data_IF_392760442329
#
_entry.id   IF_392760442329
#
_cell.length_a   1.000
_cell.length_b   1.000
_cell.length_c   1.000
_cell.angle_alpha   90.00
_cell.angle_beta   90.00
_cell.angle_gamma   90.00
#
_symmetry.space_group_name_H-M   'P 1'
#
loop_
_entity.id
_entity.type
_entity.pdbx_description
1 polymer ?
#
# COMPACT_ATOMS: atom_id res chain seq x y z
N UNK A 1 21.63 23.64 -2.60
CA UNK A 1 20.69 23.80 -2.07
C UNK A 1 20.24 22.60 -1.36
N UNK A 2 21.15 22.39 -0.20
CA UNK A 2 21.50 20.89 0.76
C UNK A 2 20.05 21.37 1.54
N UNK A 3 19.48 20.56 1.35
CA UNK A 3 18.26 20.21 2.48
C UNK A 3 18.78 19.16 3.57
N UNK A 4 18.39 19.83 4.91
CA UNK A 4 18.98 18.87 6.13
C UNK A 4 18.19 17.74 6.35
N UNK A 5 18.94 16.31 6.37
CA UNK A 5 17.97 15.24 6.80
C UNK A 5 17.97 14.97 7.53
N UNK A 6 17.98 15.19 8.76
CA UNK A 6 18.07 14.44 10.10
C UNK A 6 16.85 14.64 10.58
N UNK A 7 15.44 14.94 9.74
CA UNK A 7 14.29 15.02 10.29
C UNK A 7 13.69 13.16 10.33
N UNK A 8 14.46 12.40 9.67
CA UNK A 8 13.73 10.98 9.62
C UNK A 8 13.72 9.94 10.94
N UNK A 9 14.68 10.29 11.97
CA UNK A 9 14.83 9.23 12.91
C UNK A 9 13.50 9.30 14.12
N UNK A 10 12.54 10.34 13.54
CA UNK A 10 11.70 10.41 15.02
C UNK A 10 10.25 9.74 14.33
N UNK A 11 10.32 9.10 13.16
CA UNK A 11 8.64 8.04 12.65
C UNK A 11 8.61 7.15 13.01
N UNK A 12 9.05 6.41 13.45
CA UNK A 12 9.11 5.12 14.16
C UNK A 12 8.77 5.09 15.57
N UNK A 13 8.64 5.77 16.14
CA UNK A 13 8.27 6.33 17.63
C UNK A 13 6.68 6.58 18.15
N UNK A 14 6.32 7.18 16.82
CA UNK A 14 5.29 7.73 17.36
C UNK A 14 3.39 6.76 17.05
N UNK A 15 3.76 5.89 16.54
CA UNK A 15 2.93 4.96 15.79
C UNK A 15 2.30 4.01 17.32
N UNK A 16 3.44 4.07 18.21
CA UNK A 16 2.66 3.07 19.11
C UNK A 16 2.42 3.53 20.49
N UNK A 17 2.60 5.01 20.98
CA UNK A 17 2.15 5.91 21.68
C UNK A 17 0.41 5.44 22.31
N UNK A 18 -0.48 5.01 21.61
CA UNK A 18 -1.69 5.45 21.33
C UNK A 18 -2.69 3.82 21.80
N UNK A 19 -2.22 3.11 22.04
CA UNK A 19 -2.91 1.89 22.58
C UNK A 19 -3.29 1.47 24.05
N UNK A 20 -2.40 2.19 25.07
CA UNK A 20 -2.41 1.36 26.72
C UNK A 20 -3.36 2.58 27.69
N UNK A 21 -4.45 2.17 27.49
CA UNK A 21 -5.65 2.40 28.49
C UNK A 21 -6.96 1.54 28.17
N UNK A 22 -7.50 1.52 28.73
CA UNK A 22 -8.73 0.60 29.43
C UNK A 22 -9.15 -0.77 29.11
N UNK A 23 -8.74 -1.68 29.76
CA UNK A 23 -9.38 -3.04 29.91
C UNK A 23 -9.90 -2.79 31.25
N UNK A 24 -11.27 -3.57 31.01
CA UNK A 24 -12.09 -4.15 32.40
C UNK A 24 -13.08 -3.82 32.49
N UNK A 25 -14.13 -4.42 31.77
CA UNK A 25 -15.42 -5.33 31.99
C UNK A 25 -15.86 -5.77 30.08
N UNK A 26 -15.42 -6.20 29.89
CA UNK A 26 -15.56 -7.24 28.70
C UNK A 26 -16.64 -8.20 27.93
N UNK A 27 -16.58 -8.78 29.34
CA UNK A 27 -17.49 -10.43 28.66
C UNK A 27 -18.54 -10.62 28.69
N UNK A 28 -19.20 -9.89 29.18
CA UNK A 28 -20.37 -10.21 28.94
C UNK A 28 -21.53 -9.20 28.07
N UNK A 29 -21.01 -8.06 27.29
CA UNK A 29 -21.15 -7.44 26.17
C UNK A 29 -20.84 -7.78 24.93
N UNK A 30 -19.75 -8.85 24.83
CA UNK A 30 -19.26 -9.11 23.80
C UNK A 30 -20.51 -10.07 23.08
N UNK A 31 -21.29 -11.09 23.48
CA UNK A 31 -22.20 -11.75 23.35
C UNK A 31 -23.46 -11.19 22.55
N UNK A 32 -23.87 -10.05 22.80
CA UNK A 32 -24.94 -9.30 22.55
C UNK A 32 -24.66 -8.96 21.49
N UNK A 33 -23.21 -8.52 20.89
CA UNK A 33 -22.39 -7.24 20.00
C UNK A 33 -22.30 -8.16 18.84
N UNK A 34 -21.51 -9.59 18.51
CA UNK A 34 -21.39 -10.58 18.02
C UNK A 34 -22.54 -10.53 16.91
N UNK A 35 -23.89 -10.67 17.48
CA UNK A 35 -24.67 -11.11 16.32
C UNK A 35 -25.75 -9.82 15.25
N UNK A 36 -25.01 -8.30 16.32
CA UNK A 36 -25.42 -7.34 15.72
C UNK A 36 -24.34 -7.03 14.60
N UNK A 37 -22.71 -7.16 14.86
CA UNK A 37 -22.15 -7.08 14.58
C UNK A 37 -22.12 -7.81 12.70
N UNK A 38 -22.38 -9.37 13.24
CA UNK A 38 -22.37 -9.87 12.13
C UNK A 38 -23.40 -9.78 11.16
N UNK A 39 -24.59 -9.02 11.32
CA UNK A 39 -25.65 -8.63 10.25
C UNK A 39 -25.07 -7.45 10.10
N UNK A 40 -24.41 -6.51 10.57
CA UNK A 40 -23.71 -5.20 10.01
C UNK A 40 -22.84 -5.57 8.50
N UNK A 41 -21.96 -6.48 9.06
CA UNK A 41 -21.04 -6.90 7.82
C UNK A 41 -21.50 -7.88 7.17
N UNK A 42 -23.14 -8.28 7.38
CA UNK A 42 -23.73 -9.27 5.91
C UNK A 42 -23.95 -7.76 4.71
N UNK A 43 -24.77 -6.83 5.78
CA UNK A 43 -25.18 -5.89 5.29
C UNK A 43 -23.99 -5.01 4.54
N UNK A 44 -22.84 -4.70 4.82
CA UNK A 44 -21.45 -4.05 4.70
C UNK A 44 -21.04 -4.58 3.05
N UNK A 45 -20.75 -6.00 3.20
CA UNK A 45 -20.43 -7.03 2.37
C UNK A 45 -21.61 -6.61 1.18
N UNK A 46 -22.74 -6.81 1.08
CA UNK A 46 -23.86 -6.57 0.50
C UNK A 46 -23.42 -5.15 -0.11
N UNK A 47 -23.60 -3.90 0.51
CA UNK A 47 -23.08 -2.79 -0.04
C UNK A 47 -22.05 -2.51 -0.89
N UNK A 48 -20.70 -3.42 0.24
CA UNK A 48 -19.46 -3.61 -1.06
C UNK A 48 -19.74 -3.92 -2.59
N UNK A 49 -20.15 -5.17 -2.80
CA UNK A 49 -21.26 -5.43 -3.64
C UNK A 49 -21.94 -5.17 -4.74
N UNK A 50 -22.66 -3.62 -4.33
CA UNK A 50 -23.22 -2.60 -5.15
C UNK A 50 -22.26 -1.41 -5.73
N UNK A 51 -20.95 -1.09 -4.55
CA UNK A 51 -20.21 -0.18 -4.93
C UNK A 51 -19.40 -0.62 -6.09
N UNK A 52 -19.11 -1.73 -6.05
CA UNK A 52 -18.04 -2.74 -7.07
C UNK A 52 -18.93 -2.72 -8.53
N UNK A 53 -20.30 -2.97 -8.56
CA UNK A 53 -21.07 -2.57 -9.95
C UNK A 53 -21.09 -1.22 -9.91
N UNK A 54 -21.60 -0.29 -9.79
CA UNK A 54 -21.60 1.06 -9.52
C UNK A 54 -20.19 1.51 -10.26
N UNK A 55 -18.76 1.06 -9.31
CA UNK A 55 -17.89 1.26 -10.21
C UNK A 55 -17.66 0.58 -11.55
N UNK A 56 -17.92 -0.45 -12.04
CA UNK A 56 -17.91 -0.95 -12.90
C UNK A 56 -18.61 -0.35 -14.41
N UNK A 57 -19.87 0.25 -13.77
CA UNK A 57 -21.18 1.09 -14.81
C UNK A 57 -20.95 2.09 -15.12
N UNK A 58 -20.16 3.08 -13.86
CA UNK A 58 -19.59 4.50 -14.08
C UNK A 58 -18.21 4.27 -15.13
N UNK A 59 -17.32 3.11 -14.92
CA UNK A 59 -16.01 3.02 -15.60
C UNK A 59 -16.24 2.49 -17.36
N UNK A 60 -17.65 1.92 -17.82
CA UNK A 60 -17.82 1.73 -18.98
C UNK A 60 -18.53 3.13 -19.18
N UNK A 61 -18.86 3.71 -18.47
CA UNK A 61 -20.17 4.86 -19.36
C UNK A 61 -18.95 5.99 -19.33
N UNK A 62 -17.73 6.14 -18.97
CA UNK A 62 -16.77 7.20 -19.00
C UNK A 62 -16.10 7.03 -19.88
N UNK A 63 -15.90 5.05 -20.79
CA UNK A 63 -14.49 5.07 -21.90
C UNK A 63 -14.66 5.77 -22.97
N UNK A 64 -13.73 6.44 -23.15
CA UNK A 64 -13.65 7.05 -24.39
C UNK A 64 -14.18 6.42 -26.03
N UNK A 65 -14.84 6.93 -26.51
CA UNK A 65 -15.49 5.93 -27.59
C UNK A 65 -14.15 5.89 -28.83
N UNK A 66 -13.39 6.56 -28.75
CA UNK A 66 -12.36 6.75 -30.28
C UNK A 66 -11.08 5.66 -29.29
N UNK A 67 -11.27 5.98 -27.80
CA UNK A 67 -10.20 5.58 -27.37
C UNK A 67 -9.19 4.38 -27.04
N UNK A 68 -7.72 4.25 -26.81
CA UNK A 68 -7.05 3.35 -27.38
C UNK A 68 -7.28 2.33 -25.95
N UNK A 69 -7.82 2.54 -24.92
CA UNK A 69 -8.48 2.03 -23.72
C UNK A 69 -10.20 1.66 -23.84
N UNK A 70 -10.18 0.09 -24.25
CA UNK A 70 -11.67 -0.40 -24.71
C UNK A 70 -11.66 -1.67 -23.07
N UNK A 71 -13.30 -2.14 -22.78
CA UNK A 71 -13.40 -2.65 -22.20
C UNK A 71 -12.52 -4.57 -22.02
N UNK A 72 -12.45 -4.38 -23.77
CA UNK A 72 -11.39 -5.97 -23.55
C UNK A 72 -9.83 -5.59 -23.54
N UNK A 73 -9.76 -4.68 -23.69
CA UNK A 73 -8.59 -4.35 -23.58
C UNK A 73 -7.73 -4.11 -22.40
N UNK A 74 -8.66 -3.76 -21.68
CA UNK A 74 -8.08 -3.73 -20.25
C UNK A 74 -7.61 -4.19 -19.55
N UNK A 75 -6.06 -4.61 -18.68
CA UNK A 75 -5.58 -5.13 -17.58
C UNK A 75 -6.87 -5.23 -16.89
N UNK A 76 -6.72 -6.42 -16.10
CA UNK A 76 -7.91 -6.79 -15.19
C UNK A 76 -7.19 -7.22 -14.24
N UNK A 77 -7.93 -6.48 -12.37
CA UNK A 77 -6.94 -6.89 -11.35
C UNK A 77 -7.68 -7.65 -10.39
N UNK A 78 -7.20 -8.60 -10.07
CA UNK A 78 -8.38 -9.39 -9.36
C UNK A 78 -7.59 -9.26 -7.65
N UNK A 79 -9.02 -9.67 -6.81
CA UNK A 79 -8.32 -10.74 -5.43
C UNK A 79 -7.44 -11.66 -5.37
N UNK A 80 -5.99 -11.86 -4.64
CA UNK A 80 -5.08 -13.18 -4.78
C UNK A 80 -5.49 -14.12 -4.35
N UNK A 81 -6.74 -14.23 -3.81
CA UNK A 81 -7.46 -15.43 -3.54
C UNK A 81 -7.95 -16.06 -4.93
N UNK A 82 -8.69 -14.96 -5.75
CA UNK A 82 -9.63 -15.82 -6.79
C UNK A 82 -8.47 -15.44 -8.34
N UNK A 83 -7.23 -15.66 -8.17
CA UNK A 83 -5.92 -15.60 -9.09
C UNK A 83 -5.91 -16.97 -8.96
N UNK A 84 -6.03 -17.79 -10.26
CA UNK A 84 -5.35 -18.94 -10.91
C UNK A 84 -3.78 -19.12 -10.45
N UNK A 85 -3.77 -20.27 -9.67
CA UNK A 85 -2.08 -21.00 -9.49
C UNK A 85 -1.22 -20.32 -10.65
N UNK A 86 -1.35 -20.43 -11.79
CA UNK A 86 -0.50 -20.36 -12.94
C UNK A 86 -0.14 -18.70 -12.98
N UNK A 87 -1.36 -18.07 -12.70
CA UNK A 87 -0.76 -16.48 -12.62
C UNK A 87 0.09 -15.98 -11.40
N UNK A 88 -0.36 -16.75 -10.09
CA UNK A 88 0.52 -17.00 -8.99
C UNK A 88 1.58 -17.09 -9.00
N UNK A 89 1.99 -17.90 -9.22
CA UNK A 89 3.45 -18.55 -10.10
C UNK A 89 4.25 -18.12 -10.60
N UNK A 90 3.29 -16.82 -11.99
CA UNK A 90 3.88 -15.77 -12.46
C UNK A 90 3.99 -15.03 -12.28
N UNK A 91 3.49 -14.28 -11.41
CA UNK A 91 4.02 -13.36 -10.41
C UNK A 91 4.97 -13.08 -9.37
N UNK A 92 4.87 -14.67 -8.93
CA UNK A 92 6.16 -15.12 -7.88
C UNK A 92 7.72 -14.95 -8.89
N UNK A 93 7.63 -15.64 -9.95
CA UNK A 93 8.63 -15.35 -10.97
C UNK A 93 8.88 -14.50 -11.47
N UNK A 94 7.86 -13.37 -11.64
CA UNK A 94 8.32 -12.09 -12.22
C UNK A 94 8.89 -10.67 -10.89
N UNK A 95 8.43 -10.79 -10.02
CA UNK A 95 8.99 -10.31 -8.76
C UNK A 95 10.42 -10.82 -8.60
N UNK A 96 10.35 -11.90 -8.58
CA UNK A 96 12.30 -12.43 -8.42
C UNK A 96 12.93 -12.01 -10.19
N UNK A 97 12.39 -11.79 -10.90
CA UNK A 97 12.76 -11.30 -12.73
C UNK A 97 13.45 -9.95 -11.90
N UNK A 98 12.74 -8.85 -11.55
CA UNK A 98 12.84 -7.63 -10.89
C UNK A 98 13.85 -7.32 -9.90
N UNK A 99 13.79 -8.75 -9.01
CA UNK A 99 14.90 -8.28 -7.88
C UNK A 99 16.24 -8.59 -8.89
N UNK A 100 16.16 -9.72 -9.47
CA UNK A 100 17.72 -9.97 -10.51
C UNK A 100 18.04 -8.87 -11.31
N UNK A 101 17.05 -8.03 -12.10
CA UNK A 101 17.37 -7.12 -13.05
C UNK A 101 18.42 -5.72 -12.40
N UNK A 102 19.19 -4.91 -13.19
CA UNK A 102 20.19 -4.75 -12.73
C UNK A 102 19.25 -3.04 -12.09
N UNK A 103 19.66 -2.57 -10.78
CA UNK A 103 18.57 -0.89 -10.63
C UNK A 103 19.21 -0.13 -11.31
N UNK A 104 18.49 1.14 -11.62
CA UNK A 104 18.88 2.15 -12.47
C UNK A 104 19.15 3.64 -11.09
N UNK A 105 18.66 3.24 -10.30
CA UNK A 105 19.04 4.39 -8.84
C UNK A 105 20.69 4.85 -8.74
N UNK A 106 21.14 5.56 -9.03
CA UNK A 106 22.83 6.68 -8.82
C UNK A 106 23.17 5.34 -7.03
N UNK A 107 23.95 4.68 -7.67
CA UNK A 107 24.57 4.60 -6.12
C UNK A 107 26.24 4.89 -5.24
N UNK A 108 26.16 5.96 -6.03
CA UNK A 108 27.06 7.24 -5.78
C UNK A 108 27.16 7.07 -4.23
N UNK A 109 28.54 6.84 -3.42
CA UNK A 109 28.61 6.72 -1.86
C UNK A 109 28.12 7.91 -1.21
N UNK A 110 28.32 9.38 -2.07
CA UNK A 110 27.87 10.77 -1.23
C UNK A 110 26.51 11.58 -1.64
N UNK A 111 26.12 10.77 -3.05
CA UNK A 111 24.85 11.36 -3.79
C UNK A 111 24.14 10.59 -3.75
N UNK A 112 24.11 9.46 -3.82
CA UNK A 112 23.12 8.12 -4.33
C UNK A 112 22.88 7.40 -3.27
N UNK A 113 22.36 6.08 -3.39
CA UNK A 113 22.05 5.47 -3.01
C UNK A 113 22.64 3.46 -2.81
N UNK A 114 23.55 3.95 -2.32
CA UNK A 114 24.64 2.74 -2.02
C UNK A 114 24.28 1.32 -2.38
N UNK A 115 22.92 0.88 -1.48
CA UNK A 115 22.54 0.11 -1.05
C UNK A 115 21.37 -0.24 -2.13
N UNK A 116 20.70 0.52 -3.01
CA UNK A 116 20.10 -0.09 -3.88
C UNK A 116 21.15 -1.26 -4.97
N UNK A 117 20.52 -2.47 -5.04
CA UNK A 117 21.10 -3.41 -5.93
C UNK A 117 19.71 -3.44 -7.61
N UNK A 118 18.59 -3.71 -7.07
CA UNK A 118 17.84 -4.31 -7.99
C UNK A 118 16.96 -3.45 -8.70
N UNK A 119 16.29 -3.30 -9.67
CA UNK A 119 14.92 -2.91 -9.99
C UNK A 119 13.74 -3.07 -9.31
N UNK A 120 13.57 -3.81 -8.68
CA UNK A 120 12.70 -4.15 -7.52
C UNK A 120 13.23 -2.53 -6.15
N UNK A 121 14.83 -2.58 -6.17
CA UNK A 121 14.90 -1.14 -4.86
C UNK A 121 15.14 0.07 -5.86
N UNK A 122 15.17 -0.14 -7.05
CA UNK A 122 14.56 1.35 -8.03
C UNK A 122 12.78 1.89 -6.82
N UNK A 123 11.70 0.72 -6.73
CA UNK A 123 10.49 1.50 -6.03
C UNK A 123 10.69 0.88 -4.84
N UNK A 124 11.62 0.95 -4.34
CA UNK A 124 11.79 0.90 -2.69
C UNK A 124 12.01 2.77 -2.48
N UNK A 125 13.72 2.63 -3.61
CA UNK A 125 13.92 4.30 -3.53
C UNK A 125 13.19 5.21 -3.50
N UNK A 126 12.02 4.94 -5.04
CA UNK A 126 11.15 6.24 -5.01
C UNK A 126 10.31 5.97 -3.86
N UNK A 127 9.61 5.50 -3.10
CA UNK A 127 9.19 5.62 -2.02
C UNK A 127 9.59 6.19 -0.46
N UNK A 128 10.98 5.67 -0.49
CA UNK A 128 11.75 6.59 0.67
C UNK A 128 11.89 7.83 0.32
N UNK A 129 12.30 8.27 -0.79
CA UNK A 129 12.27 9.53 -1.45
C UNK A 129 11.03 10.09 -1.03
N UNK A 130 10.20 9.96 -1.51
CA UNK A 130 8.55 10.24 -1.32
C UNK A 130 7.81 10.71 0.39
N UNK A 131 8.34 9.64 1.27
CA UNK A 131 7.99 9.04 2.19
C UNK A 131 7.17 10.31 2.86
N UNK A 132 8.02 11.41 3.27
CA UNK A 132 7.34 12.72 3.94
C UNK A 132 6.20 13.57 3.34
N UNK A 133 6.11 13.29 1.95
CA UNK A 133 5.48 14.04 0.71
C UNK A 133 3.69 13.41 0.56
N UNK A 134 3.89 12.22 0.84
CA UNK A 134 2.62 11.27 0.20
C UNK A 134 1.70 10.67 1.34
N UNK A 135 3.14 10.45 2.42
CA UNK A 135 1.97 10.33 3.50
C UNK A 135 1.38 11.20 4.63
N UNK A 136 0.29 11.09 5.67
CA UNK A 136 -0.36 11.88 5.49
C UNK A 136 -0.78 13.27 4.96
N UNK A 137 -1.00 12.99 3.72
CA UNK A 137 -1.05 13.85 3.10
C UNK A 137 -2.06 14.16 1.74
N UNK A 138 -2.27 15.61 1.20
CA UNK A 138 -2.93 14.88 0.27
C UNK A 138 -2.81 14.32 -1.09
N UNK A 139 -1.29 13.76 -1.28
CA UNK A 139 -0.41 13.42 -2.66
C UNK A 139 -1.00 11.45 -2.60
N UNK A 140 -1.47 11.01 -1.18
CA UNK A 140 -1.43 9.62 -0.61
C UNK A 140 -2.16 8.70 -2.22
N UNK A 141 -3.44 9.48 -2.29
CA UNK A 141 -4.19 8.18 -3.03
C UNK A 141 -3.56 8.16 -4.64
N UNK A 142 -3.41 9.35 -5.27
CA UNK A 142 -3.06 9.46 -6.58
C UNK A 142 -1.41 9.09 -6.70
N UNK A 143 -0.55 9.52 -5.65
CA UNK A 143 0.58 9.21 -5.82
C UNK A 143 1.34 7.82 -5.77
N UNK A 144 0.33 6.98 -5.19
CA UNK A 144 0.02 5.23 -4.99
C UNK A 144 -0.16 4.86 -5.82
N UNK A 145 -1.81 5.39 -6.80
CA UNK A 145 -2.20 4.83 -8.11
C UNK A 145 -0.81 4.93 -8.63
N UNK A 146 -0.06 6.02 -9.36
CA UNK A 146 1.11 6.33 -9.94
C UNK A 146 2.13 5.11 -9.64
N UNK A 147 2.57 4.80 -8.12
CA UNK A 147 3.51 4.03 -8.06
C UNK A 147 3.50 2.46 -8.37
N UNK A 148 2.08 2.01 -7.94
CA UNK A 148 1.90 0.52 -7.94
C UNK A 148 1.46 0.45 -9.13
N UNK A 149 1.34 1.30 -10.10
CA UNK A 149 0.24 0.96 -11.87
C UNK A 149 2.17 1.09 -12.30
N UNK A 150 2.97 2.00 -11.97
CA UNK A 150 4.55 2.12 -12.51
C UNK A 150 5.28 0.32 -11.90
N UNK A 151 5.07 -0.69 -10.81
CA UNK A 151 5.41 -1.96 -10.66
C UNK A 151 4.45 -2.66 -10.99
N UNK A 152 3.52 -2.49 -11.85
CA UNK A 152 2.76 -3.81 -12.57
C UNK A 152 3.26 -3.46 -14.14
N UNK A 153 3.40 -2.07 -14.51
CA UNK A 153 4.09 -1.76 -15.91
C UNK A 153 5.32 -2.76 -16.00
N UNK A 154 6.15 -2.55 -14.76
CA UNK A 154 7.46 -3.40 -14.70
C UNK A 154 7.35 -4.50 -15.09
N UNK A 155 6.41 -5.04 -14.36
CA UNK A 155 6.53 -7.21 -13.77
C UNK A 155 6.00 -6.98 -15.72
N UNK A 156 4.86 -6.39 -16.31
CA UNK A 156 4.01 -6.71 -17.67
C UNK A 156 5.53 -6.60 -18.76
N UNK A 157 6.35 -5.47 -18.69
CA UNK A 157 7.38 -5.09 -19.79
C UNK A 157 8.63 -5.48 -19.63
N UNK A 158 9.36 -5.75 -18.36
CA UNK A 158 10.25 -6.02 -17.98
C UNK A 158 10.47 -7.32 -17.90
N UNK A 159 9.74 -8.26 -16.97
CA UNK A 159 9.42 -9.25 -16.57
C UNK A 159 8.89 -10.34 -17.37
N UNK A 160 7.53 -9.69 -18.25
CA UNK A 160 7.08 -10.55 -18.94
C UNK A 160 6.10 -11.08 -18.05
N UNK A 161 5.49 -10.58 -17.22
CA UNK A 161 4.15 -10.76 -16.36
C UNK A 161 2.66 -10.66 -17.28
N UNK A 162 2.23 -11.89 -16.86
CA UNK A 162 0.71 -11.72 -18.26
C UNK A 162 -0.24 -11.20 -17.88
N UNK A 163 -0.89 -10.65 -16.61
CA UNK A 163 -1.93 -10.78 -15.70
C UNK A 163 -1.83 -8.94 -15.39
N UNK A 164 -3.00 -8.64 -14.71
CA UNK A 164 -3.28 -7.94 -13.89
C UNK A 164 -2.49 -7.92 -12.41
N UNK A 165 -1.57 -6.98 -11.34
CA UNK A 165 -1.52 -6.91 -10.41
C UNK A 165 -2.10 -7.51 -9.28
N UNK A 166 -2.31 -8.52 -8.48
CA UNK A 166 -3.26 -8.57 -7.83
C UNK A 166 -3.46 -7.78 -6.65
N UNK A 167 -4.17 -7.67 -6.16
CA UNK A 167 -5.10 -7.10 -4.65
C UNK A 167 -5.18 -7.89 -3.64
N UNK A 168 -4.50 -7.49 -1.91
CA UNK A 168 -5.70 -8.10 -1.28
C UNK A 168 -6.90 -7.39 -0.49
N UNK A 169 -7.92 -8.23 -0.65
CA UNK A 169 -8.98 -7.67 0.10
C UNK A 169 -9.11 -8.10 1.08
N UNK A 170 -8.94 -7.10 2.43
CA UNK A 170 -8.74 -7.26 4.02
C UNK A 170 -9.74 -8.00 4.11
N UNK A 171 -11.04 -7.74 3.97
CA UNK A 171 -12.04 -7.96 5.08
C UNK A 171 -12.41 -9.28 4.24
N UNK A 172 -12.14 -9.99 3.23
CA UNK A 172 -12.88 -11.72 3.04
C UNK A 172 -12.34 -12.56 3.51
N UNK A 173 -11.70 -12.66 4.24
CA UNK A 173 -11.32 -14.05 5.31
C UNK A 173 -10.87 -13.25 6.94
N UNK A 174 -11.62 -12.54 7.79
CA UNK A 174 -11.36 -12.11 8.60
C UNK A 174 -12.29 -13.19 9.41
N UNK A 175 -12.76 -13.57 9.26
CA UNK A 175 -13.56 -14.74 10.21
C UNK A 175 -12.75 -16.04 10.06
N UNK A 176 -11.76 -15.91 9.19
CA UNK A 176 -10.81 -17.27 9.47
C UNK A 176 -9.65 -17.33 10.09
N UNK A 177 -8.40 -18.72 10.67
CA UNK A 177 -7.34 -17.95 10.81
C UNK A 177 -6.20 -17.43 9.99
N UNK A 178 -5.72 -16.55 10.15
CA UNK A 178 -4.68 -16.04 9.47
C UNK A 178 -4.03 -16.95 8.30
N UNK A 179 -3.59 -18.39 8.50
CA UNK A 179 -2.33 -18.85 8.57
C UNK A 179 -3.41 -19.58 7.53
N UNK A 180 -4.78 -19.81 7.11
CA UNK A 180 -4.98 -20.65 6.21
C UNK A 180 -5.97 -19.68 5.13
N UNK A 181 -5.28 -18.26 4.97
CA UNK A 181 -5.53 -17.35 3.46
C UNK A 181 -4.71 -17.83 2.90
N UNK A 182 -5.21 -17.48 1.70
CA UNK A 182 -4.72 -17.90 0.52
C UNK A 182 -3.04 -17.05 0.43
N UNK A 183 -3.19 -16.06 0.91
CA UNK A 183 -2.29 -15.43 0.92
C UNK A 183 -1.04 -15.38 2.03
N UNK A 184 -1.41 -16.26 2.82
CA UNK A 184 -0.47 -16.26 4.10
C UNK A 184 -0.24 -17.60 4.02
N UNK A 185 -0.90 -18.51 3.68
CA UNK A 185 -0.99 -20.11 4.15
C UNK A 185 0.65 -20.84 3.72
N UNK A 186 1.57 -20.01 3.34
CA UNK A 186 2.47 -20.78 3.33
C UNK A 186 2.72 -21.79 1.75
N UNK A 187 1.53 -22.23 1.49
CA UNK A 187 1.73 -22.66 0.33
C UNK A 187 2.86 -22.11 -1.07
N UNK A 188 2.98 -23.17 -2.37
CA UNK A 188 3.78 -22.62 -3.11
C UNK A 188 3.26 -21.71 -4.27
N UNK A 189 1.40 -21.10 -3.39
CA UNK A 189 0.74 -19.84 -4.12
C UNK A 189 0.62 -18.99 -3.22
N UNK A 190 1.44 -19.05 -2.56
CA UNK A 190 1.37 -17.64 -1.66
C UNK A 190 2.59 -16.47 -1.26
N UNK A 191 2.52 -15.57 -0.23
CA UNK A 191 3.25 -14.31 -0.26
C UNK A 191 3.63 -14.80 0.75
N UNK A 192 4.24 -15.86 1.33
CA UNK A 192 4.75 -16.30 2.41
C UNK A 192 3.80 -16.06 3.83
N UNK A 193 3.60 -16.12 4.44
CA UNK A 193 3.14 -16.06 6.34
C UNK A 193 3.51 -15.30 6.97
N UNK A 194 3.59 -15.35 8.21
CA UNK A 194 4.13 -14.60 9.65
C UNK A 194 5.76 -15.18 9.51
N UNK A 195 6.47 -14.21 10.49
CA UNK A 195 7.69 -14.68 10.70
C UNK A 195 7.99 -14.99 11.88
N UNK A 196 8.99 -16.35 11.92
CA UNK A 196 9.60 -16.95 12.96
C UNK A 196 10.33 -16.18 13.76
N UNK A 197 10.63 -15.75 15.03
CA UNK A 197 11.42 -15.11 16.04
C UNK A 197 12.71 -15.56 15.94
N UNK A 198 13.92 -14.59 15.18
CA UNK A 198 15.61 -15.38 15.00
C UNK A 198 16.72 -14.25 15.75
N UNK A 199 15.93 -12.90 16.42
CA UNK A 199 16.45 -12.16 16.95
C UNK A 199 15.52 -11.18 17.79
N UNK A 200 16.24 -10.22 18.51
CA UNK A 200 15.48 -9.62 19.83
C UNK A 200 14.48 -8.67 18.80
N UNK A 201 14.90 -8.14 17.49
CA UNK A 201 13.81 -7.56 16.81
C UNK A 201 13.34 -7.82 15.63
N UNK A 202 13.60 -9.32 15.55
CA UNK A 202 13.65 -9.80 14.13
C UNK A 202 12.53 -10.78 14.21
N UNK A 203 11.52 -11.49 13.33
CA UNK A 203 11.17 -12.14 13.08
C UNK A 203 11.24 -13.01 11.30
N UNK A 204 12.10 -13.19 11.32
CA UNK A 204 12.24 -13.58 9.53
C UNK A 204 11.03 -14.69 9.02
N UNK A 205 10.53 -13.96 7.60
CA UNK A 205 9.72 -15.13 7.50
C UNK A 205 11.23 -16.12 6.81
N UNK A 206 10.58 -17.64 6.97
CA UNK A 206 11.87 -18.47 6.73
C UNK A 206 11.29 -19.06 5.81
N UNK A 207 9.52 -19.55 5.91
CA UNK A 207 8.69 -20.29 4.77
C UNK A 207 7.89 -19.99 3.52
N UNK A 208 7.32 -20.59 2.48
CA UNK A 208 6.80 -20.16 1.55
C UNK A 208 7.94 -19.60 0.18
N UNK A 209 7.63 -18.80 -0.88
CA UNK A 209 7.79 -18.63 -1.86
C UNK A 209 9.21 -17.52 -1.37
N UNK A 210 9.13 -16.71 -0.79
CA UNK A 210 9.42 -15.51 0.07
C UNK A 210 10.31 -15.74 1.35
N UNK A 211 10.54 -16.96 1.50
CA UNK A 211 11.60 -17.99 2.63
C UNK A 211 13.02 -16.74 2.02
N UNK A 212 13.69 -17.03 0.88
CA UNK A 212 14.82 -16.33 0.49
C UNK A 212 14.72 -14.85 -0.38
N UNK A 213 13.68 -14.14 0.04
CA UNK A 213 13.52 -12.76 -0.28
C UNK A 213 14.21 -12.06 0.85
N UNK A 214 14.92 -10.66 0.18
CA UNK A 214 16.39 -10.00 0.47
C UNK A 214 15.70 -8.63 0.40
N UNK A 215 15.67 -7.67 1.68
CA UNK A 215 15.32 -6.53 1.26
C UNK A 215 16.93 -5.99 1.97
N UNK A 216 17.45 -5.06 0.93
CA UNK A 216 18.57 -4.14 0.93
C UNK A 216 18.86 -2.59 1.76
N UNK A 217 17.97 -2.02 1.95
CA UNK A 217 18.45 -0.65 2.74
C UNK A 217 17.68 -0.96 4.01
N UNK A 218 17.79 -0.05 4.28
CA UNK A 218 16.96 0.40 5.89
C UNK A 218 17.45 -0.52 7.01
N UNK A 219 16.76 -1.17 8.11
CA UNK A 219 16.09 0.28 8.69
C UNK A 219 17.07 1.43 9.17
N UNK A 220 17.03 2.16 9.51
CA UNK A 220 17.58 3.10 10.21
C UNK A 220 18.11 2.51 11.73
N UNK A 221 19.77 2.95 12.18
CA UNK A 221 20.23 2.40 13.19
C UNK A 221 19.38 3.05 14.39
N UNK A 222 19.25 1.84 15.21
CA UNK A 222 18.15 1.76 16.21
C UNK A 222 16.73 1.57 16.04
N UNK A 223 16.28 1.80 14.66
CA UNK A 223 14.60 1.14 14.86
C UNK A 223 14.87 -0.39 14.38
N UNK A 224 13.56 -0.94 14.29
CA UNK A 224 13.02 -2.44 14.70
C UNK A 224 13.71 -2.86 13.09
N UNK A 225 14.19 -4.04 13.39
CA UNK A 225 14.43 -4.91 12.31
C UNK A 225 15.34 -5.44 12.46
N UNK A 226 15.67 -6.95 11.50
CA UNK A 226 16.43 -7.79 11.69
C UNK A 226 18.19 -7.51 11.99
N UNK A 227 18.61 -6.27 11.27
CA UNK A 227 20.24 -5.25 11.43
C UNK A 227 19.85 -4.06 11.01
N UNK A 228 20.63 -3.66 11.55
CA UNK A 228 20.75 -1.88 11.77
C UNK A 228 21.77 -1.69 10.17
N UNK A 229 21.20 -0.48 9.43
CA UNK A 229 21.61 -0.42 7.91
C UNK A 229 23.82 0.13 9.01
N UNK A 230 24.51 -0.38 8.19
CA UNK A 230 26.22 0.31 8.57
C UNK A 230 26.00 1.75 8.13
N UNK A 231 24.62 2.72 7.67
CA UNK A 231 25.11 3.96 7.51
C UNK A 231 23.54 4.68 8.29
N UNK A 232 24.08 5.78 8.80
CA UNK A 232 22.90 6.35 9.61
C UNK A 232 21.96 6.58 9.08
N UNK A 233 22.18 7.20 7.34
CA UNK A 233 21.25 7.46 7.08
C UNK A 233 19.97 6.62 6.16
N UNK A 234 20.35 4.71 6.11
CA UNK A 234 19.76 3.76 6.17
C UNK A 234 19.91 3.46 4.78
N UNK A 235 21.13 4.00 3.66
CA UNK A 235 21.20 4.19 2.46
C UNK A 235 21.82 2.74 2.08
N UNK A 236 22.81 2.46 3.51
CA UNK A 236 23.86 1.52 2.58
C UNK A 236 23.37 0.06 2.70
N UNK A 237 24.32 -0.59 1.74
CA UNK A 237 23.70 -2.19 1.06
C UNK A 237 23.80 -3.03 2.77
N UNK A 238 22.23 -3.41 3.09
CA UNK A 238 22.09 -4.09 4.58
C UNK A 238 20.76 -5.25 3.86
N UNK A 239 22.44 -5.92 3.23
CA UNK A 239 20.75 -7.50 2.87
C UNK A 239 20.43 -8.64 4.48
N UNK A 240 19.35 -8.43 4.26
CA UNK A 240 18.52 -9.52 5.60
C UNK A 240 17.29 -10.04 4.57
N UNK A 241 16.88 -11.35 5.75
CA UNK A 241 15.58 -11.48 5.57
C UNK A 241 14.03 -10.45 5.16
N UNK A 242 12.85 -10.38 4.73
CA UNK A 242 11.52 -9.65 5.29
C UNK A 242 11.27 -10.29 6.53
N UNK A 243 11.20 -9.32 7.58
CA UNK A 243 10.80 -9.72 9.00
C UNK A 243 8.97 -9.00 8.92
N UNK A 244 7.90 -10.11 9.52
CA UNK A 244 7.04 -10.19 9.25
C UNK A 244 6.65 -10.40 11.03
N UNK A 245 5.48 -9.96 11.81
CA UNK A 245 4.71 -10.23 13.25
C UNK A 245 3.73 -9.96 12.93
N UNK A 246 2.79 -10.83 12.59
CA UNK A 246 1.56 -10.77 12.41
C UNK A 246 0.45 -10.32 13.49
N UNK A 247 -0.45 -9.25 13.98
CA UNK A 247 -0.78 -9.15 14.87
C UNK A 247 -2.48 -9.07 14.18
N UNK A 248 -3.47 -9.64 13.84
CA UNK A 248 -4.88 -10.16 13.55
C UNK A 248 -5.51 -9.24 13.87
N UNK A 249 -5.47 -8.69 14.87
CA UNK A 249 -6.52 -7.66 15.94
C UNK A 249 -6.44 -6.56 15.49
N UNK A 250 -5.78 -5.92 14.51
CA UNK A 250 -5.07 -4.64 14.18
C UNK A 250 -6.55 -4.97 12.95
N UNK A 251 -6.83 -6.17 12.59
CA UNK A 251 -7.90 -5.67 10.81
C UNK A 251 -9.05 -5.65 10.80
N UNK A 252 -9.25 -5.31 12.48
CA UNK A 252 -11.07 -5.21 12.79
C UNK A 252 -11.62 -3.85 12.75
N UNK A 253 -10.16 -3.05 12.06
CA UNK A 253 -10.55 -1.27 11.31
C UNK A 253 -10.69 -1.81 9.88
N UNK A 254 -10.56 -3.05 9.27
CA UNK A 254 -10.58 -3.56 7.62
C UNK A 254 -11.81 -4.67 7.50
N UNK A 255 -13.06 -4.78 8.66
CA UNK A 255 -14.17 -5.25 8.29
C UNK A 255 -14.80 -4.67 6.72
N UNK A 256 -15.64 -4.84 6.34
CA UNK A 256 -16.53 -4.85 5.55
C UNK A 256 -17.38 -3.52 5.64
N UNK A 257 -17.91 -3.00 7.20
CA UNK A 257 -18.59 -1.88 7.39
C UNK A 257 -17.32 -0.69 7.29
N UNK A 258 -16.21 -1.31 8.03
CA UNK A 258 -15.14 -0.21 7.87
C UNK A 258 -14.92 0.31 6.63
N UNK A 259 -14.32 -0.41 5.56
CA UNK A 259 -14.20 -0.16 4.01
C UNK A 259 -15.13 0.47 3.40
N UNK A 260 -16.39 0.06 3.37
CA UNK A 260 -17.81 0.73 3.14
C UNK A 260 -18.01 2.15 3.58
N UNK A 261 -17.79 2.57 5.35
CA UNK A 261 -17.97 3.51 5.73
C UNK A 261 -16.38 4.26 4.98
N UNK A 262 -15.67 4.19 5.01
CA UNK A 262 -14.44 5.00 4.36
C UNK A 262 -14.95 5.94 2.76
N UNK A 263 -16.16 4.55 1.94
CA UNK A 263 -16.67 5.47 0.82
C UNK A 263 -18.09 5.73 0.80
N UNK A 264 -18.59 5.32 1.62
CA UNK A 264 -19.89 6.00 1.92
C UNK A 264 -19.71 7.21 2.89
N UNK A 265 -18.96 7.44 3.38
CA UNK A 265 -18.68 8.76 4.91
C UNK A 265 -17.56 9.89 4.11
N UNK A 266 -17.00 9.98 2.72
CA UNK A 266 -16.29 10.60 2.51
C UNK A 266 -16.80 11.36 1.26
N UNK A 267 -17.59 12.41 1.71
CA UNK A 267 -18.43 13.17 0.87
C UNK A 267 -17.41 14.13 -0.57
N UNK A 268 -16.12 14.14 0.02
CA UNK A 268 -15.11 14.85 -0.63
C UNK A 268 -13.76 14.93 -0.55
N UNK A 269 -12.59 15.19 -1.63
CA UNK A 269 -11.17 14.62 -1.27
C UNK A 269 -10.53 14.65 0.01
N UNK A 270 -10.69 15.65 0.76
CA UNK A 270 -10.77 15.93 2.35
C UNK A 270 -11.04 14.84 3.40
N UNK A 271 -12.18 14.64 2.76
CA UNK A 271 -13.11 13.42 3.66
C UNK A 271 -12.44 12.10 3.69
N UNK A 272 -11.91 11.88 2.49
CA UNK A 272 -11.57 10.80 2.03
C UNK A 272 -9.82 10.56 2.38
N UNK A 273 -9.24 11.29 1.95
CA UNK A 273 -7.77 11.39 2.73
C UNK A 273 -7.69 11.10 4.27
N UNK A 274 -8.65 11.96 4.85
CA UNK A 274 -8.66 11.95 6.24
C UNK A 274 -9.41 10.44 6.85
N UNK A 275 -10.09 10.13 6.71
CA UNK A 275 -11.02 8.32 6.79
C UNK A 275 -9.90 7.23 6.02
N UNK A 276 -8.93 7.09 5.21
CA UNK A 276 -7.95 6.63 4.39
C UNK A 276 -6.50 6.32 5.63
N UNK A 277 -5.95 7.10 5.78
CA UNK A 277 -4.86 7.71 6.81
C UNK A 277 -5.15 8.47 7.87
N UNK A 278 -5.57 9.12 8.46
CA UNK A 278 -5.46 10.40 9.73
C UNK A 278 -6.63 9.92 10.86
N UNK A 279 -8.23 9.38 10.33
CA UNK A 279 -9.02 9.18 10.95
C UNK A 279 -9.22 7.66 11.26
N UNK A 280 -10.08 7.21 12.35
CA UNK A 280 -10.93 6.03 12.13
C UNK A 280 -11.84 5.65 11.04
N UNK A 281 -12.08 4.58 10.32
CA UNK A 281 -11.08 3.12 10.46
C UNK A 281 -9.59 3.40 9.81
N UNK A 282 -9.22 4.23 9.03
CA UNK A 282 -7.70 4.26 8.93
C UNK A 282 -7.50 2.73 7.93
N UNK A 283 -8.09 2.80 6.93
CA UNK A 283 -7.63 1.52 6.21
C UNK A 283 -6.86 0.74 5.95
N UNK A 284 -5.67 2.12 5.38
CA UNK A 284 -4.21 2.26 5.02
C UNK A 284 -3.21 1.59 6.26
N UNK A 285 -3.60 2.52 7.46
CA UNK A 285 -2.16 1.89 8.85
C UNK A 285 -2.45 1.18 9.26
N UNK A 286 -3.42 0.70 9.38
CA UNK A 286 -3.81 -0.90 10.15
C UNK A 286 -3.59 -2.07 9.52
N UNK A 287 -3.66 -2.29 7.65
CA UNK A 287 -2.69 -3.67 7.30
C UNK A 287 -1.40 -3.02 7.53
N UNK A 288 -0.30 -1.95 7.45
CA UNK A 288 0.50 -2.40 7.61
C UNK A 288 1.10 -2.76 9.61
N UNK A 289 0.25 -2.27 10.09
CA UNK A 289 0.50 -2.60 11.58
C UNK A 289 0.29 -4.05 11.75
N UNK A 290 -0.22 -4.76 11.42
CA UNK A 290 -0.97 -6.18 11.17
C UNK A 290 0.08 -6.60 10.89
N UNK A 291 0.51 -6.70 9.45
CA UNK A 291 2.04 -7.42 9.05
C UNK A 291 2.99 -7.23 9.89
N UNK A 292 3.22 -5.95 10.75
CA UNK A 292 4.55 -5.75 11.53
C UNK A 292 5.57 -5.67 11.08
N UNK A 293 6.79 -5.88 11.70
CA UNK A 293 8.54 -6.04 11.05
C UNK A 293 8.50 -4.85 9.95
N UNK A 294 8.95 -5.73 8.84
CA UNK A 294 9.22 -4.67 7.85
C UNK A 294 8.32 -3.61 7.32
N UNK A 295 7.14 -3.86 7.90
CA UNK A 295 5.95 -3.03 7.26
C UNK A 295 5.86 -1.77 8.02
N UNK A 296 6.25 -2.03 9.12
CA UNK A 296 6.37 -0.71 9.85
C UNK A 296 7.13 0.16 9.78
N UNK A 297 8.50 -0.25 9.42
CA UNK A 297 9.10 1.07 8.96
C UNK A 297 8.86 1.71 7.26
N UNK A 298 7.86 2.41 7.53
CA UNK A 298 7.08 3.26 7.03
C UNK A 298 7.82 3.13 5.52
N UNK A 299 9.67 4.24 5.65
CA UNK A 299 10.50 4.73 5.14
C UNK A 299 11.09 3.80 3.80
N UNK A 300 10.46 2.27 4.49
CA UNK A 300 11.37 0.81 4.05
C UNK A 300 10.21 -0.36 3.60
N UNK A 301 9.00 0.17 3.53
CA UNK A 301 8.45 -1.07 3.71
C UNK A 301 7.69 -1.68 2.46
N UNK A 302 8.07 -0.75 1.27
CA UNK A 302 7.51 -1.04 -0.36
C UNK A 302 8.70 -2.15 -0.55
N UNK A 303 9.90 -2.66 0.50
CA UNK A 303 10.86 -3.93 0.04
C UNK A 303 10.23 -4.88 0.25
N UNK A 304 8.84 -5.28 1.32
CA UNK A 304 8.52 -6.82 1.36
C UNK A 304 7.20 -6.37 -0.18
N UNK A 305 7.07 -7.45 -0.70
CA UNK A 305 6.05 -7.63 -1.68
C UNK A 305 4.61 -7.59 -1.52
N UNK A 306 4.40 -7.98 -0.69
CA UNK A 306 2.96 -7.45 0.49
C UNK A 306 2.33 -6.13 0.31
N UNK A 307 3.69 -5.23 0.83
CA UNK A 307 2.83 -3.52 0.10
C UNK A 307 2.30 -3.49 -1.47
N UNK A 308 2.44 -3.56 -1.82
CA UNK A 308 1.73 -3.71 -3.05
C UNK A 308 0.60 -4.20 -3.33
N UNK A 309 0.22 -5.62 -2.90
CA UNK A 309 -0.95 -5.82 -2.38
C UNK A 309 -2.10 -5.34 -1.76
N UNK A 310 -1.25 -4.70 -0.93
CA UNK A 310 -1.99 -3.80 -0.32
C UNK A 310 -2.11 -1.95 -0.36
N UNK A 311 -1.60 -1.55 -1.07
CA UNK A 311 -1.88 -0.23 -2.07
C UNK A 311 -2.33 -0.63 -3.35
N UNK A 312 -2.42 -2.02 -4.27
CA UNK A 312 -3.54 -2.05 -5.08
C UNK A 312 -5.59 -2.15 -4.37
N UNK A 313 -5.27 -2.66 -3.23
CA UNK A 313 -6.15 -2.88 -2.94
C UNK A 313 -7.04 -0.95 -2.12
N UNK A 314 -6.04 0.00 -2.05
CA UNK A 314 -6.37 1.13 -1.70
C UNK A 314 -6.52 1.85 -2.83
N UNK A 315 -5.90 1.66 -3.68
CA UNK A 315 -6.37 2.15 -4.94
C UNK A 315 -7.66 1.60 -6.02
N UNK A 316 -8.15 0.22 -5.48
CA UNK A 316 -9.36 0.04 -5.67
C UNK A 316 -10.70 0.90 -4.61
N UNK A 317 -10.00 0.88 -3.54
CA UNK A 317 -11.04 1.68 -2.56
C UNK A 317 -11.07 3.29 -2.99
N UNK A 318 -10.32 4.06 -3.82
CA UNK A 318 -9.73 5.30 -4.77
C UNK A 318 -10.66 4.92 -5.50
N UNK A 319 -10.85 4.07 -6.28
CA UNK A 319 -11.54 4.06 -7.82
C UNK A 319 -13.25 4.09 -7.29
N UNK A 320 -13.38 2.91 -6.78
CA UNK A 320 -14.71 2.89 -5.80
C UNK A 320 -15.13 4.35 -5.40
N UNK A 321 -14.47 5.34 -4.72
CA UNK A 321 -14.51 6.33 -4.39
C UNK A 321 -14.85 7.44 -5.44
N UNK A 322 -14.00 7.59 -6.46
CA UNK A 322 -14.00 8.20 -7.59
C UNK A 322 -15.41 8.13 -8.65
N UNK A 323 -16.12 6.52 -8.58
CA UNK A 323 -16.90 6.26 -9.58
C UNK A 323 -18.23 7.11 -8.94
N UNK A 324 -18.31 7.31 -7.53
CA UNK A 324 -19.65 7.78 -7.04
C UNK A 324 -20.20 9.11 -7.45
N UNK A 325 -19.05 10.13 -7.81
CA UNK A 325 -19.34 11.21 -8.76
C UNK A 325 -18.10 11.39 -9.44
N UNK A 326 -18.31 11.73 -10.75
CA UNK A 326 -17.13 10.51 -11.51
C UNK A 326 -16.57 12.10 -11.54
N UNK A 327 -16.89 13.21 -12.37
CA UNK A 327 -16.86 14.26 -12.83
C UNK A 327 -15.80 15.11 -11.52
N UNK A 328 -16.44 15.19 -10.29
CA UNK A 328 -16.00 15.81 -9.31
C UNK A 328 -15.05 15.20 -8.75
N UNK A 329 -14.99 14.08 -9.03
CA UNK A 329 -13.70 13.08 -8.19
C UNK A 329 -12.66 12.72 -8.91
N UNK A 330 -12.81 13.05 -9.26
CA UNK A 330 -11.07 12.80 -10.69
C UNK A 330 -10.72 14.13 -11.03
N UNK A 331 -11.26 14.99 -10.61
CA UNK A 331 -10.89 16.36 -10.78
C UNK A 331 -10.57 16.80 -9.47
N UNK A 332 -10.86 17.26 -8.30
CA UNK A 332 -10.51 17.25 -6.91
C UNK A 332 -9.75 16.68 -6.43
N UNK A 333 -8.83 17.30 -5.46
CA UNK A 333 -7.35 16.69 -4.61
C UNK A 333 -7.86 17.36 -3.06
N UNK A 334 -7.38 16.33 -2.49
CA UNK A 334 -7.67 17.34 -0.75
C UNK A 334 -6.24 18.57 -0.70
N UNK A 335 -7.34 19.69 0.11
CA UNK A 335 -6.55 20.02 1.05
C UNK A 335 -5.40 20.13 1.73
N UNK A 336 -4.37 20.59 1.50
CA UNK A 336 -3.05 20.61 2.33
C UNK A 336 -3.40 20.87 3.68
N UNK A 337 -3.91 21.86 4.03
CA UNK A 337 -4.05 22.66 5.68
C UNK A 337 -4.63 21.23 6.22
N UNK A 338 -5.41 20.57 5.71
CA UNK A 338 -6.04 19.36 6.50
C UNK A 338 -5.67 18.73 6.69
N UNK A 339 -4.02 18.65 6.33
CA UNK A 339 -3.51 17.47 7.18
C UNK A 339 -2.58 18.67 8.09
N UNK A 340 -1.90 19.46 7.92
CA UNK A 340 -1.38 20.06 9.12
C UNK A 340 -1.42 19.72 10.18
N UNK A 341 -2.55 20.00 11.28
CA UNK A 341 -2.55 19.73 12.58
C UNK A 341 -1.80 18.47 12.94
N UNK A 342 -2.30 17.38 11.92
CA UNK A 342 -2.03 15.69 12.30
C UNK A 342 -0.66 15.48 12.26
N UNK A 343 -0.16 16.53 11.32
CA UNK A 343 1.34 16.02 10.67
C UNK A 343 2.18 16.92 11.88
N UNK A 344 1.69 18.39 12.89
CA UNK A 344 2.31 18.95 13.48
C UNK A 344 2.75 17.74 14.88
N UNK A 345 1.36 17.24 15.13
CA UNK A 345 1.35 16.73 16.16
C UNK A 345 1.69 15.36 16.02
N UNK A 346 1.90 14.59 14.77
CA UNK A 346 2.54 13.10 14.57
C UNK A 346 4.49 13.44 14.08
N UNK A 347 4.88 14.95 14.43
CA UNK A 347 6.21 14.37 13.94
C UNK A 347 6.52 14.58 12.39
N UNK A 348 5.65 14.65 11.43
CA UNK A 348 5.82 15.20 10.21
C UNK A 348 6.48 16.29 9.45
N UNK A 349 6.97 16.23 8.49
CA UNK A 349 7.21 17.75 8.03
C UNK A 349 6.73 18.14 7.59
N UNK A 350 7.18 19.72 7.86
CA UNK A 350 6.11 21.32 7.41
C UNK A 350 6.91 21.87 6.26
N UNK A 351 5.89 22.85 5.72
CA UNK A 351 4.72 22.67 5.46
C UNK A 351 4.13 21.42 5.00
N UNK A 352 3.08 21.21 4.34
CA UNK A 352 2.09 19.81 3.33
C UNK A 352 2.25 20.27 2.29
N UNK A 353 3.21 19.56 1.40
CA UNK A 353 3.12 19.87 -0.19
C UNK A 353 1.68 19.88 -0.80
N UNK A 354 1.10 21.20 -1.79
CA UNK A 354 -0.07 21.01 -2.09
C UNK A 354 -0.20 20.59 -3.58
N UNK A 355 -0.70 19.40 -3.77
CA UNK A 355 -0.99 19.28 -5.03
C UNK A 355 -2.48 19.68 -6.32
N UNK A 356 -1.80 20.06 -7.25
CA UNK A 356 -2.60 20.68 -8.06
C UNK A 356 -3.00 19.52 -9.30
N UNK A 357 -3.58 19.44 -10.41
CA UNK A 357 -3.59 18.64 -11.31
C UNK A 357 -2.72 18.85 -12.32
N UNK A 358 -2.21 19.64 -12.29
CA UNK A 358 -0.97 20.36 -13.16
C UNK A 358 0.36 20.10 -12.54
N UNK A 359 0.51 19.27 -10.80
CA UNK A 359 1.76 19.33 -10.18
C UNK A 359 2.55 17.97 -10.69
N UNK A 360 3.73 17.93 -11.14
CA UNK A 360 4.42 16.72 -11.23
C UNK A 360 4.27 15.54 -10.31
N UNK A 361 3.74 14.22 -10.55
CA UNK A 361 4.29 12.73 -10.08
C UNK A 361 5.25 12.74 -10.34
N UNK A 362 6.34 12.98 -9.00
CA UNK A 362 7.81 11.99 -9.66
C UNK A 362 8.08 10.83 -8.72
N UNK A 363 8.31 9.93 -9.04
CA UNK A 363 8.69 8.84 -8.02
C UNK A 363 9.98 8.75 -7.95
N UNK A 364 11.17 8.94 -8.71
CA UNK A 364 12.63 9.52 -8.78
C UNK A 364 13.22 9.74 -10.32
N UNK A 365 14.37 9.51 -10.61
CA UNK A 365 14.97 9.98 -11.91
C UNK A 365 14.89 8.54 -12.46
N UNK A 366 15.14 7.48 -11.95
CA UNK A 366 14.97 5.82 -12.97
C UNK A 366 13.18 6.09 -13.46
N UNK A 367 12.51 6.71 -13.08
CA UNK A 367 10.91 6.74 -13.93
C UNK A 367 10.33 7.82 -14.29
N UNK A 368 9.97 7.70 -15.58
CA UNK A 368 8.97 8.96 -16.18
C UNK A 368 8.36 9.75 -15.37
N UNK A 369 8.37 11.45 -15.49
CA UNK A 369 7.56 12.06 -14.75
C UNK A 369 6.16 12.34 -15.14
N UNK A 370 5.12 12.17 -14.85
CA UNK A 370 4.02 12.92 -15.32
C UNK A 370 3.13 13.86 -14.43
N UNK A 371 2.24 13.92 -14.78
CA UNK A 371 1.42 15.22 -14.01
C UNK A 371 0.38 14.61 -13.06
N UNK A 372 -0.27 15.11 -12.07
CA UNK A 372 -1.10 14.56 -11.34
C UNK A 372 -2.85 14.22 -12.50
N UNK A 373 -2.57 15.13 -12.77
CA UNK A 373 -4.01 15.15 -14.15
C UNK A 373 -3.67 13.86 -14.86
N UNK A 374 -2.58 13.35 -15.12
CA UNK A 374 -2.23 12.17 -16.16
C UNK A 374 -2.50 11.22 -15.07
N UNK A 375 -3.04 11.05 -13.85
CA UNK A 375 -3.00 9.94 -13.41
C UNK A 375 -4.55 9.61 -12.61
N UNK A 376 -5.26 11.02 -12.65
CA UNK A 376 -6.52 10.85 -11.96
C UNK A 376 -7.80 9.85 -12.58
N UNK A 377 -7.06 8.68 -13.57
CA UNK A 377 -8.51 8.01 -14.31
C UNK A 377 -7.81 7.03 -14.76
N UNK A 378 -8.50 5.67 -13.74
CA UNK A 378 -7.92 4.53 -14.65
C UNK A 378 -8.01 3.95 -15.76
N UNK A 379 -8.61 4.50 -16.58
CA UNK A 379 -9.10 4.57 -18.18
C UNK A 379 -8.20 5.20 -19.17
N UNK A 380 -7.43 6.69 -18.86
CA UNK A 380 -7.01 7.31 -19.52
C UNK A 380 -5.48 7.45 -19.61
N UNK A 381 -5.13 8.40 -20.81
CA UNK A 381 -3.36 8.88 -21.26
C UNK A 381 -2.77 7.22 -20.84
N UNK A 382 -1.60 6.95 -20.23
CA UNK A 382 -1.10 5.80 -20.02
C UNK A 382 -1.84 4.46 -18.96
N UNK A 383 -3.26 4.51 -18.78
CA UNK A 383 -4.09 3.85 -18.19
C UNK A 383 -5.02 3.21 -18.82
N UNK A 384 -5.10 1.73 -18.64
CA UNK A 384 -5.61 0.92 -18.98
C UNK A 384 -6.42 -0.25 -17.98
N UNK A 385 -6.67 -0.12 -16.68
CA UNK A 385 -7.57 -1.05 -16.10
C UNK A 385 -8.21 -1.10 -15.19
N UNK A 386 -9.22 -2.16 -15.02
CA UNK A 386 -10.06 -2.34 -14.07
C UNK A 386 -10.04 -3.45 -12.72
N UNK A 387 -10.78 -3.20 -11.73
CA UNK A 387 -10.89 -4.01 -10.74
C UNK A 387 -12.13 -5.08 -10.77
N UNK A 388 -11.36 -6.62 -10.36
CA UNK A 388 -13.25 -7.28 -11.25
C UNK A 388 -12.81 -8.51 -9.30
#
# INVERSE_FOLDING_TARGET
>A
MLADWTSLLFLSSAVLATARGHSYNHAALHAKRQNADQQDQTAAKARWGQLQQEYLDSLRANLEPEGTCTWDTMTVRREWGDMPSEAKQDYLRAIHCLKELPGKTDRNEQTGVPGARSRWDDFTVAHMRNVNDVHRSPWLAVWHRHFVWRLEKALQEECGYKYGHPYWHWSKYLDQDVNTWPMFDNSPDSISGNGTQTGPLCACVNEGPLANWTVTLGPYPGSWGCSANPRDDGLGYNPRCIDRTFQPSNLRSNEYSDVVFVIDNSTDADSFGRHVELEQPSVHNYPHIFMGGTQIDVTFSSQDPWFFFHHFMLEYVFNLWQSRDWDTRTTSLPNADTFTENRRRDGWALPVPAPTLDSTLWLQEAFENITVREAMWPMKNQYCYRYE
#
